data_IF_608207186137
#
_entry.id   IF_608207186137
#
_cell.length_a   1.000
_cell.length_b   1.000
_cell.length_c   1.000
_cell.angle_alpha   90.00
_cell.angle_beta   90.00
_cell.angle_gamma   90.00
#
_symmetry.space_group_name_H-M   'P 1'
#
loop_
_entity.id
_entity.type
_entity.pdbx_description
1 polymer ?
#
# COMPACT_ATOMS: atom_id res chain seq x y z
N UNK A 1 -17.65 1.78 15.08
CA UNK A 1 -16.73 2.17 14.47
C UNK A 1 -16.00 1.54 13.05
N UNK A 2 -16.32 1.73 11.89
CA UNK A 2 -16.19 1.22 10.51
C UNK A 2 -14.50 1.55 10.53
N UNK A 3 -14.22 0.64 9.86
CA UNK A 3 -12.70 0.55 8.97
C UNK A 3 -12.24 1.40 7.80
N UNK A 4 -13.23 2.56 8.08
CA UNK A 4 -13.50 3.49 6.52
C UNK A 4 -12.22 3.89 6.06
N UNK A 5 -11.77 4.78 7.69
CA UNK A 5 -10.56 5.71 7.69
C UNK A 5 -9.49 5.28 7.81
N UNK A 6 -9.43 3.84 8.19
CA UNK A 6 -8.02 3.06 8.17
C UNK A 6 -8.10 2.67 6.62
N UNK A 7 -8.75 2.12 6.21
CA UNK A 7 -8.98 1.61 4.69
C UNK A 7 -8.24 2.68 3.72
N UNK A 8 -9.08 4.47 4.05
CA UNK A 8 -8.60 4.84 3.34
C UNK A 8 -7.11 5.56 3.30
N UNK A 9 -6.07 5.73 4.82
CA UNK A 9 -5.05 5.78 5.00
C UNK A 9 -4.34 4.80 4.41
N UNK A 10 -4.70 3.03 4.50
CA UNK A 10 -4.09 2.28 4.04
C UNK A 10 -3.33 2.29 2.81
N UNK A 11 -4.47 2.73 1.77
CA UNK A 11 -4.46 3.59 0.39
C UNK A 11 -3.91 4.62 0.28
N UNK A 12 -3.80 5.55 1.09
CA UNK A 12 -3.04 6.75 1.14
C UNK A 12 -1.43 6.54 1.09
N UNK A 13 -1.09 5.33 2.17
CA UNK A 13 0.55 4.73 2.23
C UNK A 13 0.89 3.95 0.86
N UNK A 14 -0.03 3.13 0.63
CA UNK A 14 0.03 2.40 -0.97
C UNK A 14 0.92 3.27 -2.21
N UNK A 15 -0.20 4.50 -1.78
CA UNK A 15 0.32 5.52 -3.25
C UNK A 15 1.63 5.96 -2.60
N UNK A 16 1.72 6.28 -1.44
CA UNK A 16 3.21 6.95 -1.27
C UNK A 16 4.14 6.05 -1.43
N UNK A 17 3.72 4.68 -1.33
CA UNK A 17 4.68 3.52 -1.67
C UNK A 17 5.15 3.89 -3.58
N UNK A 18 4.17 3.84 -4.78
CA UNK A 18 3.85 3.81 -5.67
C UNK A 18 5.36 4.95 -6.15
N UNK A 19 4.61 6.35 -5.64
CA UNK A 19 5.67 7.38 -5.57
C UNK A 19 7.05 6.95 -5.29
N UNK A 20 7.23 5.88 -4.01
CA UNK A 20 8.54 6.00 -3.84
C UNK A 20 9.30 5.10 -4.40
N UNK A 21 8.72 3.91 -4.86
CA UNK A 21 9.46 2.99 -6.28
C UNK A 21 9.65 4.13 -7.58
N UNK A 22 8.11 4.55 -8.19
CA UNK A 22 9.14 5.10 -8.84
C UNK A 22 9.94 6.37 -9.53
N UNK A 23 10.37 7.04 -8.19
CA UNK A 23 10.95 8.06 -7.73
C UNK A 23 12.76 7.27 -7.58
N UNK A 24 12.60 6.05 -6.79
CA UNK A 24 13.82 5.20 -6.70
C UNK A 24 14.79 5.13 -7.88
N UNK A 25 15.95 4.99 -7.57
CA UNK A 25 17.25 4.82 -8.70
C UNK A 25 17.70 3.47 -8.37
N UNK A 26 16.66 2.70 -9.24
CA UNK A 26 17.07 1.70 -9.15
C UNK A 26 17.46 0.95 -11.04
N UNK A 27 18.51 0.54 -10.96
CA UNK A 27 18.98 0.73 -12.18
C UNK A 27 18.55 -1.03 -12.74
N UNK A 28 17.62 -2.11 -12.12
CA UNK A 28 17.75 -3.34 -12.17
C UNK A 28 15.85 -3.46 -12.65
N UNK A 29 15.04 -1.88 -12.00
CA UNK A 29 13.74 -1.89 -12.54
C UNK A 29 13.03 -2.78 -11.71
N UNK A 30 13.69 -3.54 -10.73
CA UNK A 30 12.82 -3.96 -9.52
C UNK A 30 11.73 -3.26 -9.01
N UNK A 31 12.23 -2.28 -8.54
CA UNK A 31 11.40 -0.82 -7.97
C UNK A 31 10.19 -0.25 -9.07
N UNK A 32 10.07 -0.61 -10.31
CA UNK A 32 9.11 -0.61 -11.06
C UNK A 32 7.99 -1.47 -11.63
N UNK A 33 8.81 -2.66 -10.70
CA UNK A 33 7.62 -3.84 -10.87
C UNK A 33 6.82 -3.86 -9.41
N UNK A 34 7.58 -3.36 -8.45
CA UNK A 34 6.71 -3.07 -7.11
C UNK A 34 6.10 -2.31 -6.90
N UNK A 35 6.13 -1.17 -7.79
CA UNK A 35 5.25 0.01 -8.07
C UNK A 35 4.19 -0.42 -9.08
N UNK A 36 4.07 -1.14 -10.35
CA UNK A 36 3.13 -2.07 -10.46
C UNK A 36 2.03 -2.63 -9.71
N UNK A 37 2.75 -3.03 -8.78
CA UNK A 37 1.98 -4.70 -7.48
C UNK A 37 1.45 -3.51 -6.97
N UNK A 38 1.93 -2.50 -6.51
CA UNK A 38 1.39 -1.38 -5.49
C UNK A 38 -0.30 -1.18 -6.38
N UNK A 39 -0.23 -0.34 -7.84
CA UNK A 39 -1.05 0.02 -8.56
C UNK A 39 -2.32 -1.13 -8.65
N UNK A 40 -1.75 -2.51 -8.84
CA UNK A 40 -2.88 -3.47 -8.14
C UNK A 40 -3.29 -3.21 -6.98
N UNK A 41 -2.78 -3.13 -6.23
CA UNK A 41 -3.56 -3.24 -4.90
C UNK A 41 -4.68 -1.32 -4.96
N UNK A 42 -3.87 -0.70 -5.25
CA UNK A 42 -5.02 0.17 -5.40
C UNK A 42 -6.10 -0.03 -5.85
N UNK A 43 -6.17 -0.66 -6.89
CA UNK A 43 -7.40 -1.15 -8.16
C UNK A 43 -8.14 -1.99 -7.07
N UNK A 44 -7.52 -3.30 -6.46
CA UNK A 44 -8.52 -4.03 -5.35
C UNK A 44 -9.08 -2.31 -3.98
N UNK A 45 -8.68 -1.62 -3.74
CA UNK A 45 -9.23 -0.86 -2.95
C UNK A 45 -10.21 -0.03 -3.81
N UNK A 46 -10.16 0.46 -5.29
CA UNK A 46 -10.99 1.09 -5.72
C UNK A 46 -12.38 0.57 -6.05
N UNK A 47 -12.37 -0.83 -6.02
CA UNK A 47 -12.88 -1.27 -6.34
C UNK A 47 -14.24 -1.61 -4.94
N UNK A 48 -13.55 -1.46 -3.96
CA UNK A 48 -14.74 -1.14 -2.45
C UNK A 48 -15.05 0.03 -2.16
N UNK A 49 -14.60 0.92 -2.90
CA UNK A 49 -15.35 2.42 -3.17
C UNK A 49 -14.46 3.37 -2.16
N UNK A 50 -13.14 2.75 -2.05
CA UNK A 50 -12.74 3.53 -0.56
C UNK A 50 -11.56 4.88 -1.91
N UNK A 51 -11.58 5.96 -1.35
CA UNK A 51 -10.87 6.52 -1.43
C UNK A 51 -9.67 7.11 -0.49
N UNK A 52 -8.54 7.66 -0.75
CA UNK A 52 -7.11 7.60 -0.49
C UNK A 52 -7.46 8.96 0.43
N UNK A 53 -7.19 8.65 1.60
CA UNK A 53 -6.70 9.88 2.52
C UNK A 53 -5.21 9.82 2.16
N UNK A 54 -5.31 11.66 2.38
CA UNK A 54 -3.88 12.26 2.47
C UNK A 54 -2.70 11.58 3.73
N UNK A 55 -1.74 11.25 3.56
CA UNK A 55 -1.07 10.90 4.48
C UNK A 55 0.58 11.07 4.53
N UNK A 56 0.99 11.19 5.28
CA UNK A 56 3.11 11.82 5.17
C UNK A 56 3.22 10.55 4.93
N UNK A 57 4.62 10.78 3.90
CA UNK A 57 5.10 9.94 3.30
C UNK A 57 5.89 9.19 4.23
N UNK A 58 6.50 8.16 4.28
CA UNK A 58 7.55 7.64 4.81
C UNK A 58 8.94 7.57 4.35
N UNK A 59 9.74 7.11 4.71
CA UNK A 59 11.37 7.71 4.71
C UNK A 59 11.70 6.67 3.35
N UNK A 60 10.98 6.10 3.03
CA UNK A 60 10.91 5.13 2.09
C UNK A 60 10.09 4.56 1.44
N UNK A 61 9.79 3.70 0.22
CA UNK A 61 8.66 2.79 0.01
C UNK A 61 8.49 1.79 0.95
N UNK A 62 9.15 0.86 1.70
CA UNK A 62 8.85 0.01 2.56
C UNK A 62 8.23 0.66 3.99
N UNK A 63 8.92 1.55 4.39
CA UNK A 63 8.29 2.67 5.44
C UNK A 63 6.62 2.81 5.25
N UNK A 64 6.87 3.33 4.02
CA UNK A 64 5.05 2.96 3.46
C UNK A 64 4.02 2.10 3.29
N UNK A 65 5.03 1.39 2.99
CA UNK A 65 4.40 -0.27 3.08
C UNK A 65 4.00 -1.12 4.33
N UNK A 66 4.78 -0.60 5.23
CA UNK A 66 4.87 -1.07 6.72
C UNK A 66 3.81 -0.18 7.02
N UNK A 67 3.68 1.35 7.25
CA UNK A 67 2.66 1.99 7.89
C UNK A 67 1.22 1.54 7.01
N UNK A 68 1.15 1.43 5.85
CA UNK A 68 -0.16 0.98 5.20
C UNK A 68 -0.54 -0.57 5.72
N UNK A 69 0.59 -1.63 6.17
CA UNK A 69 -0.10 -2.89 7.00
C UNK A 69 -0.38 -2.43 8.60
N UNK A 70 -0.31 -1.66 9.17
CA UNK A 70 -0.50 -1.09 10.13
C UNK A 70 -2.31 -0.70 9.80
N UNK A 71 -2.16 0.18 9.09
CA UNK A 71 -3.83 0.97 8.81
C UNK A 71 -4.69 -0.47 8.46
N UNK A 72 -4.34 -1.40 7.96
CA UNK A 72 -5.20 -2.18 7.34
C UNK A 72 -5.30 -3.42 8.50
N UNK A 73 -4.49 -3.71 9.19
CA UNK A 73 -5.03 -4.16 10.11
C UNK A 73 -5.49 -3.61 11.43
N UNK A 74 -5.83 -2.14 11.43
CA UNK A 74 -6.51 -1.22 12.61
C UNK A 74 -7.91 -1.20 11.66
N UNK A 75 -8.24 -1.91 10.56
CA UNK A 75 -9.36 -1.56 9.46
C UNK A 75 -10.39 -3.16 10.04
N UNK A 76 -9.84 -4.27 10.71
CA UNK A 76 -10.30 -5.37 10.83
C UNK A 76 -11.16 -5.13 11.51
N UNK A 77 -12.53 -5.92 11.17
CA UNK A 77 -12.59 -6.86 10.48
C UNK A 77 -13.22 -6.28 9.08
N UNK A 78 -13.26 -5.34 8.57
CA UNK A 78 -14.02 -4.48 7.44
C UNK A 78 -12.93 -4.95 6.31
N UNK A 79 -11.22 -5.18 6.15
CA UNK A 79 -10.18 -4.91 5.22
C UNK A 79 -10.78 -6.74 4.61
N UNK A 80 -11.05 -6.56 3.63
CA UNK A 80 -11.09 -7.89 2.74
C UNK A 80 -9.50 -8.68 3.02
N UNK A 81 -9.61 -9.74 2.97
CA UNK A 81 -8.63 -10.78 2.84
C UNK A 81 -7.66 -10.51 1.75
N UNK A 82 -8.70 -10.38 0.26
CA UNK A 82 -7.28 -10.39 -0.59
C UNK A 82 -6.56 -9.22 -0.71
N UNK A 83 -6.99 -7.78 0.15
CA UNK A 83 -5.91 -6.57 0.13
C UNK A 83 -5.15 -6.87 0.77
N UNK A 84 -5.35 -7.80 2.15
CA UNK A 84 -4.14 -8.14 3.13
C UNK A 84 -3.29 -8.97 2.67
N UNK A 85 -3.73 -10.20 1.95
CA UNK A 85 -2.82 -11.13 1.48
C UNK A 85 -1.98 -10.54 -0.03
N UNK A 86 -2.45 -9.25 -0.87
CA UNK A 86 -2.10 -8.72 -1.84
C UNK A 86 -0.84 -7.70 -1.07
N UNK A 87 -0.90 -7.27 0.10
CA UNK A 87 0.02 -6.21 0.54
C UNK A 87 0.83 -7.06 1.06
N UNK A 88 0.71 -8.18 1.89
CA UNK A 88 1.97 -8.66 2.57
C UNK A 88 2.68 -9.03 1.46
N UNK A 89 2.08 -9.17 0.33
CA UNK A 89 2.89 -10.38 -0.92
C UNK A 89 4.25 -9.29 -1.18
N UNK A 90 3.73 -7.85 -1.59
CA UNK A 90 4.15 -6.47 -2.00
C UNK A 90 5.48 -6.78 -1.18
N UNK A 91 5.02 -6.74 0.24
CA UNK A 91 6.19 -6.48 1.51
C UNK A 91 7.04 -7.46 1.60
N UNK A 92 6.82 -8.34 1.15
CA UNK A 92 8.00 -9.59 0.90
C UNK A 92 8.47 -9.27 0.08
N UNK A 93 8.10 -8.79 -1.57
CA UNK A 93 8.91 -8.41 -2.26
C UNK A 93 10.07 -7.45 -2.32
N UNK A 94 9.61 -6.40 -1.55
CA UNK A 94 10.44 -5.30 -1.20
C UNK A 94 11.17 -5.64 -0.27
N UNK A 95 11.43 -6.58 0.50
CA UNK A 95 12.32 -7.03 1.68
C UNK A 95 13.53 -7.70 1.08
N UNK A 96 13.32 -7.96 0.16
CA UNK A 96 14.35 -9.18 -0.29
C UNK A 96 15.82 -8.36 -0.87
#
# INVERSE_FOLDING_TARGET
>A
MNGSLDLARALGHVRNAVVAFVAADDPSGESLFLAGDCLDLEGLFADLGVEPELVDPGVDARASLDSASEALAAARPAAPLALWAGLQAVRAKASR
#
